data_IF_154303731029
#
_entry.id   IF_154303731029
#
_cell.length_a   1.000
_cell.length_b   1.000
_cell.length_c   1.000
_cell.angle_alpha   90.00
_cell.angle_beta   90.00
_cell.angle_gamma   90.00
#
_symmetry.space_group_name_H-M   'P 1'
#
loop_
_entity.id
_entity.type
_entity.pdbx_description
1 polymer ?
#
# COMPACT_ATOMS: atom_id res chain seq x y z
N UNK A 1 -27.29 -16.72 14.82
CA UNK A 1 -26.33 -16.69 13.51
C UNK A 1 -25.73 -15.91 13.58
N UNK A 2 -24.40 -16.23 13.87
CA UNK A 2 -23.29 -15.04 14.11
C UNK A 2 -23.46 -14.12 12.60
N UNK A 3 -23.70 -13.10 12.61
CA UNK A 3 -22.86 -11.72 11.08
C UNK A 3 -21.60 -11.95 11.20
N UNK A 4 -20.72 -12.95 10.17
CA UNK A 4 -19.68 -12.33 10.07
C UNK A 4 -19.08 -11.32 9.59
N UNK A 5 -18.12 -11.07 10.96
CA UNK A 5 -17.74 -8.94 10.72
C UNK A 5 -16.79 -9.18 9.92
N UNK A 6 -16.95 -8.59 8.68
CA UNK A 6 -16.14 -8.07 7.64
C UNK A 6 -15.31 -7.06 8.32
N UNK A 7 -14.29 -7.46 7.56
CA UNK A 7 -12.68 -6.66 7.68
C UNK A 7 -12.80 -5.36 7.57
N UNK A 8 -14.10 -4.74 6.68
CA UNK A 8 -14.00 -3.34 6.35
C UNK A 8 -14.08 -2.68 7.90
N UNK A 9 -14.18 -3.20 8.50
CA UNK A 9 -14.01 -2.44 10.28
C UNK A 9 -13.44 -2.34 10.93
N UNK A 10 -12.11 -3.34 10.58
CA UNK A 10 -10.96 -3.52 11.17
C UNK A 10 -10.15 -2.19 11.45
N UNK A 11 -9.70 -2.53 12.33
CA UNK A 11 -8.73 -0.90 12.68
C UNK A 11 -7.75 -0.07 11.72
N UNK A 12 -6.80 -1.58 10.73
CA UNK A 12 -6.04 -0.85 9.26
C UNK A 12 -6.76 -0.38 8.77
N UNK A 13 -8.30 -1.28 8.48
CA UNK A 13 -8.80 -0.77 7.17
C UNK A 13 -10.12 0.36 7.43
N UNK A 14 -10.73 0.65 8.61
CA UNK A 14 -11.58 1.62 8.86
C UNK A 14 -11.16 3.03 8.36
N UNK A 15 -12.14 3.40 7.72
CA UNK A 15 -11.66 4.97 7.12
C UNK A 15 -10.22 5.30 6.24
N UNK A 16 -9.49 3.85 6.00
CA UNK A 16 -8.22 4.05 5.11
C UNK A 16 -8.34 3.24 4.10
N UNK A 17 -8.83 2.01 3.55
CA UNK A 17 -8.84 1.07 2.33
C UNK A 17 -9.52 1.88 1.43
N UNK A 18 -9.45 1.86 0.31
CA UNK A 18 -10.50 2.29 -0.89
C UNK A 18 -10.72 1.79 -1.63
N UNK A 19 -11.12 1.76 -3.12
CA UNK A 19 -11.45 1.15 -3.96
C UNK A 19 -12.36 0.27 -4.62
N UNK A 20 -12.87 -0.12 -3.42
CA UNK A 20 -14.17 -1.25 -3.63
C UNK A 20 -15.09 -1.05 -4.71
N UNK A 21 -15.74 0.12 -4.99
CA UNK A 21 -16.34 -0.09 -6.14
C UNK A 21 -15.84 -0.17 -7.57
N UNK A 22 -14.35 0.09 -7.71
CA UNK A 22 -13.47 0.10 -9.18
C UNK A 22 -13.80 -1.54 -9.22
N UNK A 23 -13.59 -2.18 -8.08
CA UNK A 23 -13.37 -4.01 -8.02
C UNK A 23 -14.74 -4.32 -8.54
N UNK A 24 -16.04 -4.07 -7.83
CA UNK A 24 -17.25 -4.19 -8.55
C UNK A 24 -17.39 -3.70 -9.91
N UNK A 25 -17.16 -2.50 -9.92
CA UNK A 25 -17.39 -2.68 -11.64
C UNK A 25 -16.47 -3.76 -12.91
N UNK A 26 -15.02 -3.68 -12.03
CA UNK A 26 -14.38 -4.67 -12.91
C UNK A 26 -14.95 -6.72 -12.85
N UNK A 27 -15.18 -6.64 -11.51
CA UNK A 27 -16.27 -7.86 -11.34
C UNK A 27 -17.76 -7.91 -12.76
N UNK A 28 -18.39 -6.83 -12.07
CA UNK A 28 -19.72 -6.79 -13.01
C UNK A 28 -19.24 -7.27 -15.04
N UNK A 29 -18.05 -6.42 -15.48
CA UNK A 29 -17.82 -6.40 -16.54
C UNK A 29 -16.84 -7.87 -16.91
N UNK A 30 -16.62 -8.40 -15.99
CA UNK A 30 -15.95 -9.51 -16.22
C UNK A 30 -16.82 -10.84 -16.28
N UNK A 31 -18.38 -10.83 -15.12
CA UNK A 31 -19.01 -11.82 -15.13
C UNK A 31 -20.07 -11.58 -16.45
N UNK A 32 -20.36 -10.70 -16.96
CA UNK A 32 -20.96 -10.32 -18.12
C UNK A 32 -19.84 -10.97 -19.26
N UNK A 33 -18.73 -11.50 -19.72
CA UNK A 33 -17.82 -11.60 -20.64
C UNK A 33 -17.68 -13.18 -20.70
N UNK A 34 -17.36 -13.83 -19.26
CA UNK A 34 -17.32 -15.10 -18.63
C UNK A 34 -17.86 -15.46 -17.57
N UNK A 35 -19.29 -15.81 -17.09
CA UNK A 35 -20.30 -15.60 -16.13
C UNK A 35 -19.28 -16.51 -15.41
N UNK A 36 -19.30 -16.51 -13.97
CA UNK A 36 -18.58 -17.43 -13.17
C UNK A 36 -17.13 -18.24 -13.53
N UNK A 37 -16.48 -17.46 -14.31
CA UNK A 37 -15.31 -18.32 -14.54
C UNK A 37 -14.43 -17.15 -13.51
N UNK A 38 -14.07 -16.08 -13.62
CA UNK A 38 -12.96 -15.43 -12.72
C UNK A 38 -13.34 -15.11 -11.41
N UNK A 39 -12.61 -15.37 -10.42
CA UNK A 39 -12.61 -15.17 -9.11
C UNK A 39 -12.38 -13.92 -8.72
N UNK A 40 -12.85 -13.03 -7.21
CA UNK A 40 -13.03 -12.33 -6.57
C UNK A 40 -11.06 -11.48 -6.37
N UNK A 41 -10.45 -12.95 -6.33
CA UNK A 41 -9.33 -13.06 -5.60
C UNK A 41 -8.51 -12.74 -6.62
N UNK A 42 -8.46 -13.27 -7.90
CA UNK A 42 -7.93 -13.19 -9.08
C UNK A 42 -8.51 -11.53 -10.03
N UNK A 43 -9.27 -11.45 -9.34
CA UNK A 43 -9.59 -9.92 -10.27
C UNK A 43 -8.50 -9.09 -9.15
N UNK A 44 -8.48 -9.06 -7.74
CA UNK A 44 -7.88 -8.40 -7.26
C UNK A 44 -6.64 -8.51 -7.13
N UNK A 45 -6.01 -10.22 -7.26
CA UNK A 45 -4.75 -10.03 -7.59
C UNK A 45 -3.99 -9.40 -8.94
N UNK A 46 -4.74 -9.66 -9.96
CA UNK A 46 -4.59 -8.93 -11.63
C UNK A 46 -4.67 -7.22 -11.34
N UNK A 47 -6.01 -6.78 -10.60
CA UNK A 47 -5.40 -5.18 -10.78
C UNK A 47 -4.65 -4.85 -9.82
N UNK A 48 -4.32 -5.52 -8.45
CA UNK A 48 -3.00 -4.65 -8.15
C UNK A 48 -1.63 -5.42 -8.93
N UNK A 49 -1.25 -6.30 -9.51
CA UNK A 49 -0.33 -6.51 -10.54
C UNK A 49 -0.31 -5.79 -11.68
N UNK A 50 -0.99 -5.34 -12.10
CA UNK A 50 -1.67 -3.84 -13.35
C UNK A 50 -1.13 -3.11 -12.38
N UNK A 51 -1.75 -2.29 -11.46
CA UNK A 51 -1.42 -1.44 -10.96
C UNK A 51 0.09 -1.11 -10.09
N UNK A 52 0.69 -2.26 -10.21
CA UNK A 52 2.05 -2.24 -9.95
C UNK A 52 3.20 -2.11 -10.58
N UNK A 53 2.63 -2.78 -12.30
CA UNK A 53 3.25 -2.64 -13.51
C UNK A 53 3.14 -1.32 -13.94
N UNK A 54 2.39 -0.29 -12.99
CA UNK A 54 2.11 1.39 -13.22
C UNK A 54 2.33 1.98 -11.78
N UNK A 55 2.10 1.21 -10.58
CA UNK A 55 2.09 1.93 -9.17
C UNK A 55 2.11 1.80 -8.12
N UNK A 56 2.30 0.90 -7.27
CA UNK A 56 2.54 0.47 -6.59
C UNK A 56 3.19 -0.27 -4.81
N UNK A 57 3.56 0.90 -4.46
CA UNK A 57 4.61 1.11 -3.09
C UNK A 57 4.46 2.03 -2.27
N UNK A 58 5.27 2.10 -1.16
CA UNK A 58 5.24 3.72 -0.77
C UNK A 58 5.88 4.83 -1.58
N UNK A 59 6.13 4.44 -2.52
CA UNK A 59 6.75 5.43 -3.99
C UNK A 59 5.51 6.15 -4.51
N UNK A 60 4.32 5.34 -4.25
CA UNK A 60 3.23 6.09 -4.63
C UNK A 60 2.07 6.41 -3.86
N UNK A 61 0.48 6.88 -3.40
CA UNK A 61 0.09 6.95 -2.76
C UNK A 61 0.22 8.02 -1.69
N UNK A 62 -1.19 8.03 -0.81
CA UNK A 62 -1.03 9.11 0.43
C UNK A 62 -1.34 8.16 1.60
N UNK A 63 -0.90 9.00 2.60
CA UNK A 63 -0.89 8.45 4.25
C UNK A 63 -1.42 9.62 4.55
N UNK A 64 -2.63 9.48 5.73
CA UNK A 64 -3.44 10.65 6.86
C UNK A 64 -2.56 11.10 8.06
N UNK A 65 -2.38 11.99 8.06
CA UNK A 65 -2.07 12.46 9.39
C UNK A 65 -2.15 11.70 10.88
N UNK A 66 -2.89 11.08 11.27
CA UNK A 66 -3.41 10.43 11.86
C UNK A 66 -2.19 9.11 12.02
N UNK A 67 -2.17 8.79 10.59
CA UNK A 67 -0.87 7.46 10.64
C UNK A 67 0.57 7.91 11.04
N UNK A 68 1.10 9.33 10.70
CA UNK A 68 2.42 9.76 10.78
C UNK A 68 2.44 11.02 11.71
N UNK A 69 1.88 11.36 12.80
CA UNK A 69 1.29 12.13 13.55
C UNK A 69 2.94 11.51 14.56
N UNK A 70 2.46 10.78 14.97
CA UNK A 70 3.85 10.25 16.18
C UNK A 70 5.20 10.48 15.68
N UNK A 71 5.84 10.15 14.65
CA UNK A 71 7.08 9.86 13.71
C UNK A 71 7.18 11.20 13.83
N UNK A 72 6.14 12.50 13.31
CA UNK A 72 7.14 13.65 13.00
C UNK A 72 7.01 14.34 14.37
N UNK A 73 6.37 14.19 15.57
CA UNK A 73 6.70 15.16 16.57
C UNK A 73 7.02 14.26 18.02
N UNK A 74 7.79 12.76 17.50
CA UNK A 74 8.47 11.90 18.86
C UNK A 74 9.64 11.19 18.03
N UNK A 75 10.05 10.98 16.95
CA UNK A 75 11.37 10.13 16.78
C UNK A 75 12.35 11.47 15.99
N UNK A 76 13.16 10.85 16.36
CA UNK A 76 15.08 11.31 15.84
C UNK A 76 15.37 11.47 14.61
N UNK A 77 14.72 10.06 13.87
CA UNK A 77 15.54 9.60 12.50
C UNK A 77 14.88 10.64 11.16
N UNK A 78 14.10 11.49 11.60
CA UNK A 78 13.47 11.98 10.52
C UNK A 78 13.95 13.65 10.27
N UNK A 79 14.29 14.22 8.77
CA UNK A 79 15.06 15.16 8.82
C UNK A 79 14.29 16.33 9.42
N UNK A 80 14.58 17.26 10.11
CA UNK A 80 14.09 18.04 11.04
C UNK A 80 13.37 19.64 10.41
N UNK A 81 13.76 19.81 9.30
CA UNK A 81 13.23 20.66 8.26
C UNK A 81 11.84 20.06 7.53
N UNK A 82 11.94 18.84 7.12
CA UNK A 82 10.62 17.73 6.28
C UNK A 82 9.83 17.75 7.82
N UNK A 83 10.14 17.29 8.64
CA UNK A 83 9.13 17.47 10.08
C UNK A 83 8.66 18.19 10.10
N UNK A 84 9.23 19.84 10.74
CA UNK A 84 8.55 20.96 10.41
C UNK A 84 7.98 21.18 9.56
N UNK A 85 8.14 20.62 8.19
CA UNK A 85 6.85 21.28 7.33
C UNK A 85 5.22 20.80 7.10
N UNK A 86 5.51 19.10 7.37
CA UNK A 86 4.44 18.13 8.24
C UNK A 86 3.81 18.77 9.56
N UNK A 87 4.58 19.05 10.15
CA UNK A 87 3.86 19.71 11.52
C UNK A 87 2.74 20.55 11.58
N UNK A 88 3.08 21.18 10.52
CA UNK A 88 2.41 22.65 9.70
C UNK A 88 1.13 22.76 9.41
N UNK A 89 1.23 21.43 9.21
CA UNK A 89 -0.71 20.75 7.93
C UNK A 89 -0.79 20.03 9.09
N UNK A 90 -0.02 19.08 9.74
CA UNK A 90 -0.80 18.09 10.27
C UNK A 90 -0.12 18.07 12.30
N UNK A 91 -0.99 18.90 12.97
CA UNK A 91 -0.99 19.70 14.23
C UNK A 91 -0.72 18.05 15.58
N UNK A 92 -0.66 18.51 16.70
CA UNK A 92 -0.37 17.61 17.86
C UNK A 92 -2.00 16.84 17.51
N UNK A 93 -3.02 17.85 17.20
CA UNK A 93 -4.34 17.25 17.23
C UNK A 93 -5.02 17.96 16.32
N UNK A 94 -6.10 16.98 16.07
CA UNK A 94 -7.16 17.62 14.82
C UNK A 94 -6.25 17.34 13.09
N UNK A 95 -6.41 17.87 12.22
CA UNK A 95 -6.71 17.13 10.75
C UNK A 95 -5.76 16.02 10.87
N UNK A 96 -6.62 14.93 11.53
CA UNK A 96 -6.57 13.65 11.26
C UNK A 96 -6.84 12.86 10.19
N UNK A 97 -7.74 13.47 9.28
CA UNK A 97 -7.63 12.87 7.63
C UNK A 97 -7.00 13.72 6.93
N UNK A 98 -6.47 14.70 6.79
CA UNK A 98 -4.62 15.75 6.26
C UNK A 98 -4.75 14.53 5.52
N UNK A 99 -4.17 14.61 4.13
CA UNK A 99 -3.04 13.32 3.62
C UNK A 99 -2.29 14.15 2.78
N UNK A 100 -1.28 13.33 2.73
CA UNK A 100 0.45 13.82 2.50
C UNK A 100 0.41 12.55 2.11
N UNK A 101 1.85 12.98 0.71
CA UNK A 101 2.18 11.87 0.00
C UNK A 101 3.43 11.03 0.57
N UNK A 102 3.33 9.94 -0.23
CA UNK A 102 4.33 8.56 0.90
C UNK A 102 5.79 8.73 -0.07
N UNK A 103 5.45 8.97 -1.12
CA UNK A 103 6.51 9.92 -2.11
C UNK A 103 6.69 11.30 -2.37
N UNK A 104 7.28 12.32 -1.62
CA UNK A 104 7.73 13.59 -1.79
C UNK A 104 8.02 13.95 -2.97
N UNK A 105 9.34 13.01 -3.89
CA UNK A 105 9.34 13.21 -5.16
C UNK A 105 8.28 13.49 -6.19
N UNK A 106 7.90 12.18 -6.33
CA UNK A 106 6.66 12.09 -7.16
C UNK A 106 5.75 10.85 -6.84
N UNK A 107 4.57 11.57 -6.39
CA UNK A 107 3.21 10.80 -5.43
C UNK A 107 2.99 9.89 -6.26
N UNK A 108 3.45 10.08 -7.98
CA UNK A 108 1.95 9.47 -8.85
C UNK A 108 2.70 8.52 -9.63
N UNK A 109 4.06 8.49 -9.15
CA UNK A 109 5.06 7.29 -10.17
C UNK A 109 5.73 6.37 -9.54
N UNK A 110 5.69 5.64 -10.18
CA UNK A 110 6.26 4.29 -9.97
C UNK A 110 7.52 3.93 -9.85
N UNK A 111 8.62 4.37 -8.89
CA UNK A 111 10.05 4.35 -9.30
C UNK A 111 10.60 3.87 -7.66
N UNK A 112 11.89 4.40 -8.06
CA UNK A 112 12.46 4.22 -6.52
C UNK A 112 13.16 5.27 -5.73
N UNK A 113 12.48 6.59 -6.15
CA UNK A 113 12.89 7.53 -5.22
C UNK A 113 12.32 7.89 -3.82
N UNK A 114 11.57 7.02 -3.68
CA UNK A 114 10.89 6.49 -2.06
C UNK A 114 12.32 5.95 -1.40
N UNK A 115 13.37 5.25 -1.97
CA UNK A 115 14.56 4.62 -1.13
C UNK A 115 14.96 5.92 -1.50
N UNK A 116 15.56 7.24 -2.27
CA UNK A 116 16.17 8.20 -2.09
C UNK A 116 15.96 9.16 -0.55
N UNK A 117 13.93 9.19 -0.48
CA UNK A 117 13.92 9.71 0.98
C UNK A 117 14.53 9.28 1.38
N UNK A 118 14.48 7.35 2.10
CA UNK A 118 14.99 7.04 3.10
C UNK A 118 16.73 7.84 3.38
N UNK A 119 17.36 7.87 2.04
CA UNK A 119 18.70 7.99 2.50
C UNK A 119 19.06 9.74 3.40
N UNK A 120 18.02 9.96 2.56
CA UNK A 120 17.87 11.70 3.17
C UNK A 120 16.75 11.94 4.74
N UNK A 121 16.48 10.76 5.58
CA UNK A 121 15.52 11.11 6.39
C UNK A 121 14.14 11.62 5.88
N UNK A 122 13.44 11.60 5.27
CA UNK A 122 12.84 11.85 4.77
C UNK A 122 11.25 10.71 4.55
N UNK A 123 11.35 9.86 5.18
CA UNK A 123 10.76 8.87 5.23
C UNK A 123 8.95 8.74 5.69
N UNK A 124 8.00 9.24 5.06
CA UNK A 124 6.87 10.24 5.72
C UNK A 124 6.27 8.75 7.08
N UNK A 125 6.38 7.54 7.21
CA UNK A 125 5.69 6.88 8.38
C UNK A 125 7.05 6.16 9.09
N UNK A 126 6.94 6.22 10.68
CA UNK A 126 7.84 5.64 11.53
C UNK A 126 8.41 4.28 10.46
N UNK A 127 7.23 3.33 10.05
CA UNK A 127 7.86 2.22 9.34
C UNK A 127 8.60 2.08 8.39
N UNK A 128 8.45 3.28 7.65
CA UNK A 128 9.36 3.29 6.57
C UNK A 128 10.92 4.25 6.69
N UNK A 129 10.71 4.74 7.89
CA UNK A 129 12.10 4.89 8.57
C UNK A 129 13.08 3.94 9.04
N UNK A 130 12.44 3.19 9.69
CA UNK A 130 13.08 2.28 9.87
C UNK A 130 14.01 1.03 9.26
N UNK A 131 13.50 1.03 7.84
CA UNK A 131 14.21 0.35 7.03
C UNK A 131 15.62 1.06 6.68
N UNK A 132 15.73 2.22 7.02
CA UNK A 132 17.29 3.09 6.95
C UNK A 132 17.23 3.40 8.25
N UNK A 133 18.33 2.84 9.21
CA UNK A 133 17.93 2.70 10.48
C UNK A 133 19.42 2.80 11.33
N UNK A 134 20.37 1.50 10.52
CA UNK A 134 21.36 1.36 11.00
C UNK A 134 21.73 -0.47 10.95
N UNK A 135 20.18 -1.28 10.66
CA UNK A 135 20.20 -2.37 10.80
C UNK A 135 20.46 -3.02 9.39
N UNK A 136 20.18 -4.33 9.22
CA UNK A 136 20.58 -5.42 7.94
C UNK A 136 20.11 -4.63 6.55
N UNK A 137 18.63 -3.62 7.05
CA UNK A 137 17.94 -3.20 5.42
C UNK A 137 18.59 -2.30 5.09
N UNK A 138 19.36 -1.47 5.84
CA UNK A 138 20.09 -0.44 5.55
C UNK A 138 20.55 -0.86 3.91
N UNK A 139 21.58 -1.86 3.44
CA UNK A 139 21.93 -2.59 2.48
C UNK A 139 21.38 -2.53 1.28
N UNK A 140 19.66 -2.78 1.69
CA UNK A 140 18.45 -3.30 0.04
C UNK A 140 17.83 -1.73 -0.20
N UNK A 141 18.36 -0.97 0.85
CA UNK A 141 17.87 0.66 0.78
C UNK A 141 18.34 1.15 -0.34
N UNK A 142 19.85 1.15 0.14
CA UNK A 142 21.12 1.92 -0.38
C UNK A 142 20.84 1.34 -2.13
N UNK A 143 21.16 0.20 -2.05
CA UNK A 143 20.72 -0.72 -3.45
C UNK A 143 19.39 -0.30 -4.10
N UNK A 144 18.45 -0.06 -3.76
CA UNK A 144 17.17 -0.01 -4.56
C UNK A 144 17.44 1.61 -4.74
N UNK A 145 17.70 2.22 -4.00
CA UNK A 145 17.82 3.84 -4.15
C UNK A 145 18.66 4.26 -5.49
N UNK A 146 19.46 3.30 -5.96
CA UNK A 146 21.02 3.62 -7.31
C UNK A 146 20.52 2.91 -7.82
N UNK A 147 19.68 1.57 -8.15
CA UNK A 147 19.30 0.70 -9.17
C UNK A 147 17.93 -0.22 -9.24
N UNK A 148 17.38 0.77 -9.84
CA UNK A 148 15.59 0.69 -9.98
C UNK A 148 15.68 -0.48 -10.96
N UNK A 149 16.53 -0.95 -11.72
CA UNK A 149 15.84 -2.10 -12.44
C UNK A 149 16.21 -3.63 -11.15
N UNK A 150 16.83 -3.28 -10.30
CA UNK A 150 17.05 -3.89 -8.98
C UNK A 150 16.04 -4.08 -8.11
N UNK A 151 15.50 -3.09 -8.12
CA UNK A 151 14.05 -2.52 -7.41
C UNK A 151 13.00 -3.25 -8.10
N UNK A 152 12.79 -2.89 -8.99
CA UNK A 152 11.86 -3.44 -10.17
C UNK A 152 11.87 -4.72 -10.41
N UNK A 153 12.90 -5.86 -10.25
CA UNK A 153 12.63 -7.14 -10.07
C UNK A 153 12.47 -7.97 -9.33
N UNK A 154 13.20 -7.16 -8.06
CA UNK A 154 12.75 -7.92 -6.46
C UNK A 154 11.54 -7.37 -5.81
N UNK A 155 10.60 -5.74 -6.51
CA UNK A 155 9.60 -6.32 -6.26
C UNK A 155 8.63 -6.77 -7.00
N UNK A 156 8.20 -7.29 -8.13
CA UNK A 156 8.07 -8.24 -8.96
C UNK A 156 7.57 -9.09 -8.21
N UNK A 157 8.70 -10.22 -7.76
CA UNK A 157 9.03 -11.68 -6.64
C UNK A 157 8.42 -11.25 -5.82
N UNK A 158 8.34 -9.60 -5.05
CA UNK A 158 7.33 -9.59 -3.59
C UNK A 158 6.28 -9.99 -3.86
N UNK A 159 5.78 -9.64 -5.09
CA UNK A 159 4.42 -9.52 -5.22
C UNK A 159 3.78 -10.71 -5.44
N UNK A 160 4.85 -11.63 -6.66
CA UNK A 160 4.48 -13.10 -6.73
C UNK A 160 4.62 -13.88 -5.86
N UNK A 161 5.31 -13.54 -4.67
CA UNK A 161 5.38 -14.52 -3.40
C UNK A 161 4.03 -13.94 -2.94
N UNK A 162 3.64 -12.48 -2.41
CA UNK A 162 2.33 -12.55 -1.24
C UNK A 162 1.29 -13.00 -2.49
N UNK A 163 0.86 -12.89 -3.83
CA UNK A 163 -0.32 -13.71 -4.03
C UNK A 163 -0.49 -15.22 -4.03
N UNK A 164 1.01 -15.71 -3.76
CA UNK A 164 0.91 -17.21 -3.26
C UNK A 164 0.80 -17.57 -1.96
N UNK A 165 0.20 -16.84 -1.07
CA UNK A 165 -0.30 -16.98 0.50
C UNK A 165 -1.11 -17.45 0.31
N UNK A 166 -1.25 -18.83 1.19
CA UNK A 166 -2.63 -19.77 0.84
C UNK A 166 -3.43 -19.46 -0.01
N UNK A 167 -3.52 -19.57 -1.53
CA UNK A 167 -4.58 -19.34 -2.14
C UNK A 167 -5.57 -20.45 -1.71
N UNK A 168 -7.09 -20.72 -2.17
CA UNK A 168 -7.92 -21.42 -1.97
C UNK A 168 -8.15 -21.72 -3.61
N UNK A 169 -7.87 -23.21 -3.82
CA UNK A 169 -7.60 -23.93 -5.34
C UNK A 169 -8.38 -24.64 -5.66
N UNK A 170 -8.54 -25.68 -6.69
CA UNK A 170 -9.35 -26.44 -7.34
C UNK A 170 -11.00 -26.30 -6.51
N UNK A 171 -11.46 -27.05 -5.87
CA UNK A 171 -12.65 -27.22 -5.25
C UNK A 171 -13.35 -26.82 -4.21
N UNK A 172 -11.84 -25.71 -3.42
CA UNK A 172 -12.12 -24.97 -2.22
C UNK A 172 -12.14 -23.94 -2.70
N UNK A 173 -13.55 -23.22 -1.43
CA UNK A 173 -13.84 -22.21 -2.00
C UNK A 173 -15.30 -22.06 -3.27
N UNK A 174 -15.31 -20.99 -3.84
CA UNK A 174 -16.21 -20.70 -5.09
C UNK A 174 -15.90 -19.52 -5.77
N UNK A 175 -16.41 -19.59 -6.85
CA UNK A 175 -16.12 -17.89 -7.63
C UNK A 175 -17.49 -17.24 -7.22
N UNK A 176 -17.34 -16.08 -6.76
CA UNK A 176 -17.97 -15.53 -6.48
C UNK A 176 -18.94 -14.80 -7.67
N UNK A 177 -20.26 -14.35 -7.45
CA UNK A 177 -21.13 -13.89 -8.43
C UNK A 177 -20.75 -12.16 -8.15
N UNK A 178 -20.82 -12.10 -6.86
CA UNK A 178 -20.33 -10.36 -6.01
C UNK A 178 -19.47 -10.32 -5.10
N UNK A 179 -18.36 -10.06 -5.11
CA UNK A 179 -17.33 -9.98 -4.20
C UNK A 179 -17.90 -9.50 -2.98
N UNK A 180 -18.91 -8.86 -2.54
CA UNK A 180 -18.94 -8.50 -1.13
C UNK A 180 -20.15 -9.61 -0.68
N UNK A 181 -20.36 -10.80 -0.91
CA UNK A 181 -21.10 -11.79 -0.57
C UNK A 181 -21.04 -13.11 -1.12
N UNK A 182 -20.89 -13.92 0.11
CA UNK A 182 -21.00 -15.38 -0.17
C UNK A 182 -22.33 -15.73 -1.73
N UNK A 183 -22.42 -16.44 -2.55
CA UNK A 183 -23.28 -17.23 -3.33
C UNK A 183 -24.35 -17.48 -2.45
#
# INVERSE_FOLDING_TARGET
MTKRKGEKTAAPNNNSVRGFNVIDDIKTKVEKACPQVVSCADILALAARDSVVYERGHTIGLARCVTFRDHIYNDSDIDASFAKSLQSKCPRSGNDDLLEPLDLQTPTHFDNLYFQNLLDKKGLLHSDQKLFNGDSTNKLVKKYATNTAAFFKDFAKGMVKMSNIKPLTGSEGQIRINCRKVN
#
